data_IF_044430576745
#
_entry.id   IF_044430576745
#
_cell.length_a   1.000
_cell.length_b   1.000
_cell.length_c   1.000
_cell.angle_alpha   90.00
_cell.angle_beta   90.00
_cell.angle_gamma   90.00
#
_symmetry.space_group_name_H-M   'P 1'
#
loop_
_entity.id
_entity.type
_entity.pdbx_description
1 polymer ?
#
# COMPACT_ATOMS: atom_id res chain seq x y z
N UNK A 1 10.64 -6.46 0.67
CA UNK A 1 9.25 -5.94 0.16
C UNK A 1 7.97 -6.88 0.54
N UNK A 2 6.98 -6.65 1.48
CA UNK A 2 5.67 -7.04 1.58
C UNK A 2 4.59 -6.38 1.80
N UNK A 3 3.61 -7.05 1.52
CA UNK A 3 2.02 -6.50 1.59
C UNK A 3 0.66 -7.51 1.47
N UNK A 4 0.25 -7.39 2.54
CA UNK A 4 -0.96 -8.06 3.48
C UNK A 4 -2.62 -7.48 2.54
N UNK A 5 -2.00 -7.34 1.01
CA UNK A 5 -3.58 -7.08 0.57
C UNK A 5 -3.93 -7.83 -0.23
N UNK A 6 -5.69 -7.79 -0.93
CA UNK A 6 -5.55 -8.47 -2.16
C UNK A 6 -5.60 -8.43 -3.41
N UNK A 7 -3.94 -7.78 -3.73
CA UNK A 7 -3.53 -7.83 -4.80
C UNK A 7 -2.25 -7.59 -4.88
N UNK A 8 -1.11 -8.55 -3.81
CA UNK A 8 -0.25 -7.66 -3.60
C UNK A 8 1.45 -7.40 -4.30
N UNK A 9 0.93 -8.18 -5.47
CA UNK A 9 1.78 -8.06 -6.76
C UNK A 9 1.80 -6.65 -7.69
N UNK A 10 0.81 -5.93 -7.51
CA UNK A 10 0.19 -4.51 -7.86
C UNK A 10 1.33 -3.96 -7.51
N UNK A 11 1.56 -3.94 -6.01
CA UNK A 11 2.66 -3.25 -4.89
C UNK A 11 4.39 -3.56 -5.57
N UNK A 12 4.10 -4.54 -5.58
CA UNK A 12 5.55 -4.63 -5.88
C UNK A 12 6.01 -4.48 -7.66
N UNK A 13 4.96 -4.50 -8.43
CA UNK A 13 5.56 -3.55 -9.39
C UNK A 13 5.22 -2.62 -9.56
N UNK A 14 4.80 -2.10 -9.06
CA UNK A 14 4.80 -0.39 -8.68
C UNK A 14 6.61 -0.15 -8.51
N UNK A 15 7.23 -1.07 -7.04
CA UNK A 15 8.65 -0.71 -6.10
C UNK A 15 9.77 -1.07 -7.79
N UNK A 16 9.28 -2.15 -8.40
CA UNK A 16 9.98 -2.17 -9.67
C UNK A 16 9.74 -1.54 -10.73
N UNK A 17 9.01 -0.93 -11.19
CA UNK A 17 8.90 0.59 -12.02
C UNK A 17 9.30 1.74 -11.67
N UNK A 18 9.53 1.81 -9.79
CA UNK A 18 10.44 2.82 -9.58
C UNK A 18 11.46 2.96 -9.44
N UNK A 19 12.19 1.70 -10.19
CA UNK A 19 13.83 1.10 -10.61
C UNK A 19 14.05 0.22 -9.25
N UNK A 20 13.54 -0.26 -8.56
CA UNK A 20 13.90 -1.00 -6.84
C UNK A 20 13.92 -2.70 -7.49
N UNK A 21 14.62 -3.70 -7.47
CA UNK A 21 14.79 -5.26 -7.10
C UNK A 21 14.26 -5.34 -6.10
N UNK A 22 13.17 -5.31 -5.64
CA UNK A 22 12.61 -5.62 -4.22
C UNK A 22 12.66 -7.55 -4.23
N UNK A 23 13.26 -8.19 -3.32
CA UNK A 23 12.12 -9.69 -2.61
C UNK A 23 11.02 -9.25 -2.14
N UNK A 24 10.14 -10.12 -3.11
CA UNK A 24 8.48 -10.20 -2.93
C UNK A 24 8.65 -11.14 -1.60
N UNK A 25 7.14 -11.12 -0.51
CA UNK A 25 6.92 -11.53 0.35
C UNK A 25 5.01 -11.27 0.42
N UNK A 26 4.74 -11.84 -0.60
CA UNK A 26 3.16 -11.74 -0.19
C UNK A 26 2.69 -11.95 0.85
N UNK A 27 1.69 -11.34 1.63
CA UNK A 27 1.11 -11.89 3.28
C UNK A 27 -0.48 -12.07 2.71
N UNK A 28 -1.00 -12.69 3.58
CA UNK A 28 -2.41 -13.28 3.58
C UNK A 28 -3.20 -11.52 3.60
N UNK A 29 -4.08 -11.86 3.06
CA UNK A 29 -4.89 -10.41 3.05
C UNK A 29 -5.27 -9.87 4.44
N UNK A 30 -5.81 -8.70 5.00
CA UNK A 30 -5.88 -8.73 5.97
C UNK A 30 -4.88 -9.02 7.43
N UNK A 31 -3.41 -9.64 6.54
CA UNK A 31 -2.39 -10.27 8.00
C UNK A 31 -2.35 -9.12 9.30
N UNK A 32 -2.23 -9.74 10.00
CA UNK A 32 -2.64 -9.14 11.34
C UNK A 32 -1.55 -8.51 12.30
N UNK A 33 0.06 -8.44 11.99
CA UNK A 33 0.99 -8.00 12.39
C UNK A 33 1.04 -8.63 14.18
N UNK A 34 0.20 -9.97 14.50
CA UNK A 34 0.39 -9.40 15.48
C UNK A 34 2.25 -10.63 16.56
N UNK A 35 3.00 -10.91 15.69
CA UNK A 35 4.24 -11.09 15.49
C UNK A 35 5.33 -10.49 14.27
N UNK A 36 5.89 -10.05 14.62
CA UNK A 36 6.91 -9.65 13.49
C UNK A 36 7.47 -10.79 12.71
N UNK A 37 7.03 -10.92 11.16
CA UNK A 37 7.09 -11.64 9.88
C UNK A 37 8.41 -11.73 9.72
N UNK A 38 9.50 -10.71 10.17
CA UNK A 38 10.52 -10.05 9.47
C UNK A 38 12.18 -10.38 10.89
N UNK A 39 11.44 -11.20 12.01
CA UNK A 39 12.81 -11.26 12.66
C UNK A 39 13.85 -11.75 12.17
N UNK A 40 13.66 -12.74 11.60
CA UNK A 40 14.80 -13.63 10.65
C UNK A 40 15.64 -12.70 9.56
N UNK A 41 14.66 -12.28 9.20
CA UNK A 41 15.42 -11.20 7.58
C UNK A 41 16.96 -10.52 8.17
N UNK A 42 17.90 -10.83 6.88
CA UNK A 42 18.84 -10.37 7.11
C UNK A 42 19.13 -9.29 6.15
N UNK A 43 17.79 -8.32 6.48
CA UNK A 43 17.76 -7.17 5.40
C UNK A 43 18.01 -5.76 5.64
N UNK A 44 18.24 -4.67 5.20
CA UNK A 44 18.60 -3.17 5.72
C UNK A 44 17.31 -2.46 5.87
N UNK A 45 16.44 -3.29 4.96
CA UNK A 45 14.85 -2.34 4.39
C UNK A 45 13.74 -3.40 4.18
N UNK A 46 12.72 -3.00 4.83
CA UNK A 46 11.57 -3.86 4.45
C UNK A 46 10.77 -2.86 4.22
N UNK A 47 10.10 -2.70 2.99
CA UNK A 47 8.91 -2.31 2.24
C UNK A 47 7.64 -2.74 2.19
N UNK A 48 6.86 -2.06 3.43
CA UNK A 48 5.26 -2.24 3.60
C UNK A 48 4.55 -1.29 2.82
N UNK A 49 3.21 -1.95 2.78
CA UNK A 49 2.29 -0.56 2.16
C UNK A 49 1.54 0.38 3.36
N UNK A 50 0.81 0.95 3.02
CA UNK A 50 -0.04 2.14 4.10
C UNK A 50 -1.06 1.13 4.86
N UNK A 51 -1.58 0.26 4.39
CA UNK A 51 -2.73 -0.65 4.53
C UNK A 51 -2.16 -1.63 5.61
N UNK A 52 -1.09 -2.10 5.25
CA UNK A 52 -0.38 -2.63 6.59
C UNK A 52 0.21 -1.92 7.65
N UNK A 53 0.75 -0.72 7.58
CA UNK A 53 1.19 0.12 7.94
C UNK A 53 0.07 0.31 9.49
N UNK A 54 -1.32 0.37 9.18
CA UNK A 54 -2.26 0.60 9.76
C UNK A 54 -2.40 0.27 11.24
N UNK A 55 -1.86 -1.71 10.77
CA UNK A 55 -1.70 -2.69 11.34
C UNK A 55 -1.19 -2.89 12.56
N UNK A 56 0.27 -1.90 12.55
CA UNK A 56 1.36 -2.15 13.45
C UNK A 56 0.71 -1.11 14.64
N UNK A 57 0.61 -1.80 15.39
CA UNK A 57 0.39 -1.03 16.67
C UNK A 57 1.68 -0.22 17.14
N UNK A 58 1.73 0.77 18.49
CA UNK A 58 2.48 1.32 19.20
C UNK A 58 3.79 0.40 19.45
N UNK A 59 3.72 -0.75 19.77
CA UNK A 59 4.62 -2.04 20.10
C UNK A 59 5.96 -2.11 19.20
N UNK A 60 5.41 -1.77 17.94
CA UNK A 60 6.60 -2.01 16.75
C UNK A 60 7.86 -1.37 16.61
N UNK A 61 8.73 -1.61 16.46
CA UNK A 61 10.27 -1.71 16.95
C UNK A 61 11.08 -1.80 15.83
N UNK A 62 10.38 -2.26 14.73
CA UNK A 62 11.47 -2.98 13.70
C UNK A 62 11.99 -1.80 12.69
N UNK A 63 13.42 -0.77 13.14
CA UNK A 63 13.83 0.59 12.32
C UNK A 63 14.19 0.06 10.88
N UNK A 64 13.53 -1.18 10.63
CA UNK A 64 13.81 -1.61 9.04
C UNK A 64 12.44 -1.23 8.33
N UNK A 65 11.48 -1.07 9.01
CA UNK A 65 10.70 -0.90 8.11
C UNK A 65 9.86 0.64 7.78
N UNK A 66 9.79 0.45 6.31
CA UNK A 66 9.68 1.11 5.87
C UNK A 66 7.94 1.63 4.98
N UNK A 67 7.15 2.80 4.80
CA UNK A 67 5.48 2.69 4.53
C UNK A 67 6.09 3.45 3.23
N UNK A 68 5.33 2.71 1.95
CA UNK A 68 5.56 3.35 0.57
C UNK A 68 4.36 3.88 0.64
N UNK A 69 3.76 5.35 0.80
CA UNK A 69 2.61 6.11 -0.07
C UNK A 69 2.58 5.77 -1.62
N UNK A 70 1.12 5.40 -1.41
CA UNK A 70 0.75 5.32 -3.05
C UNK A 70 -0.60 6.86 -2.70
N UNK A 71 0.00 8.03 -3.90
CA UNK A 71 -1.36 8.87 -3.81
C UNK A 71 -2.21 8.37 -5.65
N UNK A 72 -3.41 8.67 -5.36
CA UNK A 72 -4.36 8.70 -6.28
C UNK A 72 -4.43 9.80 -7.10
N UNK A 73 -3.50 10.38 -8.64
CA UNK A 73 -3.51 11.00 -9.12
C UNK A 73 -5.00 10.95 -10.50
N UNK A 74 -5.49 11.68 -9.97
CA UNK A 74 -7.52 11.80 -10.49
C UNK A 74 -6.90 13.31 -11.72
N UNK A 75 -7.63 12.90 -13.08
CA UNK A 75 -7.57 14.09 -13.65
C UNK A 75 -8.96 15.39 -13.02
N UNK A 76 -8.31 16.58 -12.68
CA UNK A 76 -9.76 17.30 -12.16
C UNK A 76 -10.69 17.23 -12.81
N UNK A 77 -11.18 17.30 -14.31
CA UNK A 77 -12.10 16.87 -15.11
C UNK A 77 -13.24 15.61 -14.66
N UNK A 78 -12.43 14.59 -14.47
CA UNK A 78 -13.16 13.30 -14.21
C UNK A 78 -14.06 14.03 -12.82
N UNK A 79 -13.17 14.35 -11.91
CA UNK A 79 -13.76 14.78 -10.57
C UNK A 79 -15.15 15.44 -10.71
N UNK A 80 -15.03 16.55 -11.29
CA UNK A 80 -15.87 17.36 -11.80
C UNK A 80 -17.25 17.49 -12.58
N UNK A 81 -16.95 15.91 -13.11
CA UNK A 81 -18.32 15.22 -14.12
C UNK A 81 -18.75 14.21 -13.42
N UNK A 82 -18.21 13.34 -12.22
CA UNK A 82 -18.66 12.67 -10.95
C UNK A 82 -19.48 13.65 -10.21
N UNK A 83 -19.16 14.72 -9.60
CA UNK A 83 -19.90 15.57 -9.22
C UNK A 83 -21.28 16.36 -9.20
N UNK A 84 -20.74 16.27 -10.50
CA UNK A 84 -22.33 17.02 -11.80
C UNK A 84 -23.39 16.09 -11.63
N UNK A 85 -22.62 14.33 -11.95
CA UNK A 85 -24.06 13.65 -12.08
C UNK A 85 -24.35 13.31 -11.07
N UNK A 86 -23.96 13.26 -9.73
CA UNK A 86 -24.39 12.91 -8.29
C UNK A 86 -24.94 13.80 -7.68
N UNK A 87 -24.62 15.12 -7.98
CA UNK A 87 -25.85 16.30 -8.04
C UNK A 87 -27.27 16.37 -8.73
N UNK A 88 -27.35 15.38 -9.62
CA UNK A 88 -28.33 15.78 -10.99
C UNK A 88 -28.70 17.14 -10.84
N UNK A 89 -28.06 16.79 -12.47
CA UNK A 89 -28.94 17.81 -13.37
C UNK A 89 -30.05 17.30 -13.87
N UNK A 90 -30.88 17.89 -13.97
CA UNK A 90 -32.24 17.84 -14.73
C UNK A 90 -31.79 17.49 -16.32
N UNK A 91 -32.40 16.60 -17.09
CA UNK A 91 -32.51 16.86 -18.80
C UNK A 91 -33.11 18.11 -18.89
N UNK A 92 -32.42 19.05 -19.76
CA UNK A 92 -33.08 20.35 -20.24
C UNK A 92 -33.83 19.62 -21.98
#
# INVERSE_FOLDING_TARGET
AAAGIGAPERFFATLRAAGLAPATRALPDHYAFADNPFVDDAVDAILITEKDAVKLGASWRDARLWVVPVEAALDPRLIALVVEKLRGRSPA
#
